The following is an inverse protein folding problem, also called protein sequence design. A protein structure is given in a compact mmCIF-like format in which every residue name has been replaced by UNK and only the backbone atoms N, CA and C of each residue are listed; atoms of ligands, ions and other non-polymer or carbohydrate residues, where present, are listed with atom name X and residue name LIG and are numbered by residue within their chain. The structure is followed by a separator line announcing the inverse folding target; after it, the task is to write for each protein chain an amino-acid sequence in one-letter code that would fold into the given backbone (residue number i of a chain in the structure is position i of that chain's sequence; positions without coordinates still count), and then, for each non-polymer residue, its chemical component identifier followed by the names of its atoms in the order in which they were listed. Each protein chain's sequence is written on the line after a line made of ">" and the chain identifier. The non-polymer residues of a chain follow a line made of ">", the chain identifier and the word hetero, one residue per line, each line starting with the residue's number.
data_IF_292579976637
#
_entry.id   IF_292579976637
#
_cell.length_a   1.000
_cell.length_b   1.000
_cell.length_c   1.000
_cell.angle_alpha   90.00
_cell.angle_beta   90.00
_cell.angle_gamma   90.00
#
_symmetry.space_group_name_H-M   'P 1'
#
loop_
_entity.id
_entity.type
_entity.pdbx_description
1 polymer ?
#
# COMPACT_ATOMS: atom_id res chain seq x y z
N UNK A 1 42.82 -4.27 -7.38
CA UNK A 1 41.67 -5.21 -6.76
C UNK A 1 41.01 -5.04 -8.11
N UNK A 2 40.15 -6.25 -8.29
CA UNK A 2 39.06 -6.28 -9.36
C UNK A 2 37.57 -6.50 -8.68
N UNK A 3 36.78 -5.19 -8.74
CA UNK A 3 36.00 -5.16 -8.92
C UNK A 3 34.69 -5.58 -10.18
N UNK A 4 33.84 -6.63 -9.74
CA UNK A 4 33.32 -7.00 -10.41
C UNK A 4 31.61 -6.40 -9.99
N UNK A 5 30.79 -5.56 -11.19
CA UNK A 5 29.60 -4.91 -10.49
C UNK A 5 28.40 -6.21 -10.82
N UNK A 6 27.71 -5.92 -9.89
CA UNK A 6 26.60 -6.86 -10.06
C UNK A 6 25.07 -5.95 -10.48
N UNK A 7 24.59 -6.75 -11.26
CA UNK A 7 22.78 -5.50 -11.88
C UNK A 7 22.57 -5.34 -10.47
N UNK A 8 21.84 -4.05 -10.22
CA UNK A 8 21.15 -3.45 -9.58
C UNK A 8 19.79 -3.60 -9.85
N UNK A 9 19.53 -4.34 -11.04
CA UNK A 9 17.96 -3.83 -11.59
C UNK A 9 17.42 -5.16 -11.67
N UNK A 10 16.28 -5.11 -11.22
CA UNK A 10 15.20 -6.66 -11.46
C UNK A 10 14.15 -6.30 -12.36
N UNK A 11 13.62 -7.46 -13.22
CA UNK A 11 12.55 -7.50 -14.39
C UNK A 11 12.27 -8.53 -13.70
N UNK A 12 10.25 -8.75 -13.13
CA UNK A 12 9.67 -9.72 -12.92
C UNK A 12 8.79 -9.92 -14.25
N UNK A 13 8.41 -10.40 -14.60
CA UNK A 13 7.37 -10.71 -15.05
C UNK A 13 6.20 -11.95 -15.31
N UNK A 14 5.06 -11.86 -14.76
CA UNK A 14 3.81 -12.69 -14.76
C UNK A 14 2.85 -12.92 -15.43
N UNK A 15 2.93 -14.49 -15.59
CA UNK A 15 1.28 -14.50 -16.33
C UNK A 15 0.65 -15.80 -15.67
N UNK A 16 -0.67 -15.18 -15.68
CA UNK A 16 -1.32 -15.89 -14.48
C UNK A 16 -3.07 -16.32 -15.16
N UNK A 17 -3.83 -17.19 -14.29
CA UNK A 17 -4.91 -17.42 -15.45
C UNK A 17 -6.11 -17.76 -14.17
N UNK A 18 -7.21 -16.96 -13.98
CA UNK A 18 -8.08 -17.29 -12.99
C UNK A 18 -9.82 -17.42 -13.80
N UNK A 19 -11.00 -18.45 -12.67
CA UNK A 19 -11.65 -18.17 -13.47
C UNK A 19 -12.44 -16.65 -13.42
N UNK A 20 -12.22 -15.87 -12.69
CA UNK A 20 -12.83 -14.71 -12.53
C UNK A 20 -11.88 -13.66 -13.35
N UNK A 21 -10.88 -13.61 -13.69
CA UNK A 21 -9.92 -12.35 -13.84
C UNK A 21 -9.93 -13.13 -15.56
N UNK A 22 -10.11 -14.18 -15.64
CA UNK A 22 -9.61 -14.83 -17.11
C UNK A 22 -7.63 -14.96 -16.89
N UNK A 23 -7.35 -13.73 -17.50
CA UNK A 23 -5.71 -13.72 -17.62
C UNK A 23 -5.62 -12.59 -16.89
N UNK A 24 -4.34 -12.97 -16.00
CA UNK A 24 -3.73 -12.11 -15.25
C UNK A 24 -2.22 -11.37 -15.62
N UNK A 25 -1.63 -10.47 -15.93
CA UNK A 25 -0.67 -9.92 -16.43
C UNK A 25 0.02 -9.12 -15.24
N UNK A 26 1.19 -9.76 -14.67
CA UNK A 26 1.51 -8.53 -13.67
C UNK A 26 3.52 -8.16 -14.37
N UNK A 27 3.68 -7.05 -14.33
CA UNK A 27 5.34 -6.83 -14.30
C UNK A 27 5.23 -6.20 -13.22
N UNK A 28 7.05 -6.24 -13.13
CA UNK A 28 7.57 -5.22 -12.34
C UNK A 28 8.94 -4.88 -12.62
N UNK A 29 9.13 -3.65 -12.59
CA UNK A 29 11.22 -3.15 -13.18
C UNK A 29 11.33 -2.57 -11.89
N UNK A 30 12.40 -2.59 -11.61
CA UNK A 30 13.05 -2.11 -10.17
C UNK A 30 14.58 -1.99 -9.94
N UNK A 31 15.05 -0.73 -10.36
CA UNK A 31 16.42 0.26 -9.95
C UNK A 31 16.84 -0.08 -8.83
N UNK A 32 17.51 -0.74 -8.13
CA UNK A 32 18.35 -0.01 -6.90
C UNK A 32 19.56 0.79 -7.80
N UNK A 33 19.95 1.97 -6.75
CA UNK A 33 21.36 2.52 -7.26
C UNK A 33 20.93 3.14 -8.71
N UNK A 34 19.92 3.69 -9.13
CA UNK A 34 19.48 4.73 -10.16
C UNK A 34 20.47 5.33 -10.95
N UNK A 35 21.08 5.00 -11.92
CA UNK A 35 22.14 5.75 -12.87
C UNK A 35 23.38 5.97 -11.50
N UNK A 36 23.76 5.22 -10.51
CA UNK A 36 24.64 5.55 -9.37
C UNK A 36 24.69 6.31 -8.84
N UNK A 37 23.06 6.94 -8.41
CA UNK A 37 22.93 7.73 -7.83
C UNK A 37 22.47 7.41 -6.46
N UNK A 38 22.43 5.70 -6.01
CA UNK A 38 21.92 5.32 -4.69
C UNK A 38 20.43 5.48 -4.50
N UNK A 39 19.83 5.91 -5.41
CA UNK A 39 18.51 5.97 -5.37
C UNK A 39 17.40 4.70 -5.80
N UNK A 40 16.52 4.20 -5.64
CA UNK A 40 15.69 3.17 -6.25
C UNK A 40 14.37 3.92 -7.14
N UNK A 41 14.48 3.27 -7.90
CA UNK A 41 13.18 3.59 -9.05
C UNK A 41 12.30 2.04 -9.05
N UNK A 42 11.19 2.53 -8.97
CA UNK A 42 10.67 0.57 -9.26
C UNK A 42 8.81 1.43 -10.17
N UNK A 43 8.58 0.64 -10.82
CA UNK A 43 7.53 0.68 -11.88
C UNK A 43 6.91 -0.63 -11.73
N UNK A 44 5.74 -1.07 -11.19
CA UNK A 44 4.82 -1.91 -11.05
C UNK A 44 3.37 -1.70 -12.05
N UNK A 45 3.21 -2.73 -12.69
CA UNK A 45 1.62 -3.01 -13.62
C UNK A 45 1.36 -4.46 -13.13
N UNK A 46 -0.03 -4.24 -12.63
CA UNK A 46 -0.93 -5.19 -12.94
C UNK A 46 -2.00 -5.10 -13.64
N UNK A 47 -2.37 -6.08 -14.48
CA UNK A 47 -3.91 -6.14 -15.33
C UNK A 47 -4.06 -7.45 -15.12
N UNK A 48 -5.60 -7.58 -14.51
CA UNK A 48 -6.75 -8.52 -15.15
C UNK A 48 -8.06 -7.76 -15.16
N UNK A 49 -9.27 -9.13 -15.08
CA UNK A 49 -10.58 -8.44 -15.80
C UNK A 49 -10.94 -6.82 -14.38
N UNK A 50 -10.61 -7.91 -13.13
CA UNK A 50 -11.14 -7.05 -11.97
C UNK A 50 -10.53 -5.72 -11.40
N UNK A 51 -9.35 -5.86 -11.86
CA UNK A 51 -8.38 -4.83 -10.92
C UNK A 51 -7.27 -4.90 -11.86
N UNK A 52 -6.87 -3.15 -12.29
CA UNK A 52 -5.95 -2.75 -12.54
C UNK A 52 -4.72 -1.61 -12.27
N UNK A 53 -3.24 -1.99 -11.83
CA UNK A 53 -2.96 -0.99 -10.79
C UNK A 53 -1.51 -1.06 -11.66
N UNK A 54 -1.35 0.28 -11.70
CA UNK A 54 0.05 1.13 -12.15
C UNK A 54 0.42 1.72 -11.30
N UNK A 55 1.79 1.66 -10.66
CA UNK A 55 2.50 2.07 -9.46
C UNK A 55 4.09 2.59 -10.28
N UNK A 56 4.22 3.92 -9.97
CA UNK A 56 5.44 4.10 -10.22
C UNK A 56 6.29 5.11 -8.73
N UNK A 57 7.58 4.68 -8.45
CA UNK A 57 7.40 4.59 -6.74
C UNK A 57 9.15 5.11 -7.12
N UNK A 58 9.30 6.30 -6.68
CA UNK A 58 11.51 6.86 -6.22
C UNK A 58 11.49 6.88 -5.15
N UNK A 59 12.17 6.15 -4.79
CA UNK A 59 13.17 6.50 -3.25
C UNK A 59 14.66 6.56 -3.03
N UNK A 60 14.56 7.99 -2.38
CA UNK A 60 16.24 8.35 -1.94
C UNK A 60 16.17 7.88 -0.48
N UNK A 61 17.28 6.52 -0.08
CA UNK A 61 17.22 6.08 0.95
C UNK A 61 17.97 7.16 1.77
N UNK A 62 18.97 7.95 1.21
CA UNK A 62 19.84 8.95 2.14
C UNK A 62 19.42 9.83 1.96
N UNK A 63 18.43 10.68 1.56
CA UNK A 63 18.14 12.28 1.30
C UNK A 63 18.39 12.92 3.01
N UNK A 64 18.89 12.54 3.72
CA UNK A 64 19.69 13.41 4.54
C UNK A 64 20.96 11.67 5.64
N UNK A 65 22.10 12.66 6.15
CA UNK A 65 23.29 12.06 6.33
C UNK A 65 23.08 11.06 7.54
N UNK A 66 21.59 11.43 8.36
CA UNK A 66 21.08 10.43 9.21
C UNK A 66 20.31 9.36 8.98
N UNK A 67 20.25 9.08 7.90
CA UNK A 67 19.08 8.43 7.11
C UNK A 67 17.81 8.46 6.64
N UNK A 68 17.48 9.66 6.99
CA UNK A 68 16.10 9.82 6.61
C UNK A 68 15.90 9.26 5.27
N UNK A 69 14.96 8.42 4.92
CA UNK A 69 14.65 8.49 2.90
C UNK A 69 13.37 9.31 2.76
N UNK A 70 13.36 9.63 1.48
CA UNK A 70 12.14 10.07 1.00
C UNK A 70 11.81 9.58 -0.19
N UNK A 71 10.63 9.63 0.25
CA UNK A 71 9.93 8.45 -1.63
C UNK A 71 9.06 9.43 -2.12
N UNK A 72 8.49 8.94 -3.25
CA UNK A 72 7.36 9.95 -4.04
C UNK A 72 6.43 8.53 -4.81
N UNK A 73 5.52 8.58 -4.57
CA UNK A 73 4.69 7.59 -5.26
C UNK A 73 3.68 8.06 -6.59
N UNK A 74 3.67 7.57 -7.39
CA UNK A 74 2.17 8.22 -8.46
C UNK A 74 1.62 6.85 -8.98
N UNK A 75 0.29 6.91 -8.52
CA UNK A 75 -0.33 5.73 -8.76
C UNK A 75 -1.44 5.80 -10.00
N UNK A 76 -1.99 4.91 -10.69
CA UNK A 76 -3.62 4.68 -10.99
C UNK A 76 -4.07 3.25 -10.76
N UNK A 77 -5.38 3.46 -9.90
CA UNK A 77 -5.83 2.04 -10.23
C UNK A 77 -6.81 1.68 -10.53
N UNK A 78 -7.76 0.61 -11.02
CA UNK A 78 -9.27 0.46 -11.44
C UNK A 78 -9.39 -0.85 -10.82
N UNK A 79 -10.31 -0.72 -10.02
CA UNK A 79 -10.65 -1.89 -9.62
C UNK A 79 -12.78 -2.18 -10.15
N UNK A 80 -13.07 -3.37 -10.42
CA UNK A 80 -14.29 -3.75 -11.47
C UNK A 80 -14.93 -4.75 -10.66
N UNK A 81 -15.95 -4.93 -10.24
CA UNK A 81 -16.64 -5.98 -9.45
C UNK A 81 -17.80 -6.08 -10.42
N UNK A 82 -18.00 -5.11 -11.72
CA UNK A 82 -19.17 -6.27 -12.61
C UNK A 82 -19.35 -7.23 -12.85
N UNK A 83 -18.39 -8.27 -12.44
CA UNK A 83 -18.11 -9.37 -13.13
C UNK A 83 -18.38 -10.32 -11.63
N UNK A 84 -18.48 -10.11 -10.46
CA UNK A 84 -18.67 -10.65 -9.61
C UNK A 84 -19.91 -10.39 -8.37
N UNK A 85 -20.76 -11.97 -7.94
CA UNK A 85 -22.18 -11.54 -7.65
C UNK A 85 -22.02 -10.66 -6.14
N UNK A 86 -21.20 -9.91 -5.37
CA UNK A 86 -20.88 -9.18 -4.58
C UNK A 86 -21.51 -8.09 -4.24
N UNK A 87 -20.82 -7.32 -5.78
CA UNK A 87 -20.98 -5.73 -5.70
C UNK A 87 -20.49 -4.71 -7.00
N UNK A 88 -21.97 -4.46 -7.57
CA UNK A 88 -21.96 -4.18 -8.80
C UNK A 88 -21.27 -2.69 -8.61
N UNK A 89 -19.89 -2.21 -8.58
CA UNK A 89 -19.30 -0.89 -9.12
C UNK A 89 -18.05 -1.01 -9.51
N UNK A 90 -17.54 0.15 -9.74
CA UNK A 90 -16.06 0.26 -10.45
C UNK A 90 -15.81 1.12 -9.60
N UNK A 91 -14.54 1.55 -9.19
CA UNK A 91 -13.75 2.42 -8.63
C UNK A 91 -12.57 2.28 -9.49
N UNK A 92 -12.25 3.96 -9.94
CA UNK A 92 -11.01 4.21 -10.06
C UNK A 92 -10.13 5.37 -9.44
N UNK A 93 -9.10 5.18 -8.92
CA UNK A 93 -7.94 6.02 -8.16
C UNK A 93 -7.27 6.45 -9.14
N UNK A 94 -6.68 7.67 -9.13
CA UNK A 94 -5.23 8.25 -8.83
C UNK A 94 -4.74 8.85 -8.04
N UNK A 95 -3.72 8.68 -7.76
CA UNK A 95 -3.28 9.75 -6.76
C UNK A 95 -1.80 9.60 -6.77
N UNK A 96 -1.35 10.25 -5.37
CA UNK A 96 0.32 10.65 -5.97
C UNK A 96 0.53 10.71 -4.19
N UNK A 97 1.64 10.55 -3.56
CA UNK A 97 2.07 11.17 -2.44
C UNK A 97 4.06 10.99 -2.10
N UNK A 98 4.22 11.81 -1.36
CA UNK A 98 5.30 12.12 -0.75
C UNK A 98 5.53 11.21 0.97
N UNK A 99 6.65 10.31 0.65
CA UNK A 99 6.71 9.96 2.27
C UNK A 99 8.28 10.49 2.57
N UNK A 100 8.44 10.36 3.98
CA UNK A 100 9.96 10.30 4.49
C UNK A 100 9.72 9.25 5.56
N UNK A 101 11.03 8.27 5.66
CA UNK A 101 11.02 7.40 6.64
C UNK A 101 11.99 7.61 7.80
N UNK A 102 12.05 7.60 8.71
CA UNK A 102 12.64 7.99 9.72
C UNK A 102 13.23 6.61 10.71
N UNK A 103 14.70 6.23 10.76
CA UNK A 103 15.04 5.33 11.51
C UNK A 103 15.30 6.02 12.79
N UNK A 104 14.56 5.29 13.82
CA UNK A 104 14.64 5.91 15.26
C UNK A 104 15.54 4.74 16.16
N UNK A 105 16.15 3.85 15.11
CA UNK A 105 16.93 2.52 16.46
C UNK A 105 16.89 1.48 15.12
N UNK A 106 18.40 0.95 15.39
CA UNK A 106 18.39 -0.39 14.61
C UNK A 106 17.31 -0.86 13.85
N UNK A 107 15.91 -1.39 14.82
CA UNK A 107 14.70 -2.15 14.54
C UNK A 107 14.47 -1.54 14.50
N UNK A 108 13.66 0.09 14.14
CA UNK A 108 12.13 0.63 14.84
C UNK A 108 12.56 2.22 13.87
N UNK A 109 11.20 2.06 13.26
CA UNK A 109 11.33 3.39 11.80
C UNK A 109 9.82 3.66 12.32
N UNK A 110 9.85 5.02 11.96
CA UNK A 110 8.99 5.96 11.93
C UNK A 110 8.61 6.31 10.06
N UNK A 111 7.31 6.16 9.55
CA UNK A 111 7.14 6.52 8.70
C UNK A 111 5.81 8.44 8.65
N UNK A 112 6.27 9.07 7.50
CA UNK A 112 5.19 10.31 7.69
C UNK A 112 5.13 10.33 6.01
N UNK A 113 3.78 10.43 5.55
CA UNK A 113 3.40 10.24 4.29
C UNK A 113 2.26 11.24 4.45
N UNK A 114 2.60 12.30 3.37
CA UNK A 114 1.41 13.07 2.74
C UNK A 114 1.04 12.60 1.21
N UNK A 115 -0.54 12.58 0.89
CA UNK A 115 -1.00 12.26 -0.48
C UNK A 115 -2.17 12.96 -1.02
N UNK A 116 -2.28 13.41 -2.32
CA UNK A 116 -3.46 13.66 -3.06
C UNK A 116 -3.93 12.02 -3.89
N UNK A 117 -5.09 11.71 -3.74
CA UNK A 117 -5.90 11.01 -3.88
C UNK A 117 -7.47 11.17 -4.68
N UNK A 118 -7.54 11.29 -6.14
CA UNK A 118 -8.67 11.31 -6.39
C UNK A 118 -8.98 9.83 -6.92
N UNK A 119 -10.73 9.53 -6.18
CA UNK A 119 -11.40 8.24 -6.57
C UNK A 119 -12.50 8.65 -6.89
N UNK A 120 -12.56 7.98 -8.57
CA UNK A 120 -14.35 7.99 -8.81
C UNK A 120 -14.42 6.92 -9.18
N UNK A 121 -15.96 7.01 -8.63
CA UNK A 121 -16.97 5.44 -8.65
C UNK A 121 -18.14 5.54 -9.64
N UNK A 122 -18.10 4.72 -10.34
CA UNK A 122 -19.48 4.51 -11.14
C UNK A 122 -20.34 3.37 -10.85
N UNK A 123 -21.35 3.21 -10.40
CA UNK A 123 -22.66 2.65 -10.23
C UNK A 123 -23.46 2.37 -11.01
N UNK A 124 -24.19 1.06 -11.47
CA UNK A 124 -25.08 0.30 -12.45
C UNK A 124 -26.48 0.15 -10.91
N UNK A 125 -26.95 -0.39 -12.22
CA UNK A 125 -28.61 -0.41 -11.82
C UNK A 125 -28.78 -1.91 -11.20
N UNK A 126 -27.98 -2.91 -11.17
CA UNK A 126 -27.48 -4.26 -10.38
C UNK A 126 -26.66 -3.79 -8.83
N UNK A 127 -26.17 -2.63 -9.09
CA UNK A 127 -25.16 -1.42 -7.72
C UNK A 127 -26.70 -1.85 -6.18
N UNK A 128 -26.40 -2.22 -4.86
CA UNK A 128 -26.60 -1.76 -3.75
C UNK A 128 -27.22 -0.48 -3.57
N UNK A 129 -28.35 -0.52 -3.11
CA UNK A 129 -28.92 0.97 -2.99
C UNK A 129 -28.09 1.63 -2.18
N UNK A 130 -27.88 1.45 -0.97
CA UNK A 130 -26.98 2.15 0.07
C UNK A 130 -25.54 2.70 -1.07
N UNK A 131 -25.16 2.35 -1.71
CA UNK A 131 -23.88 2.76 -2.86
C UNK A 131 -24.19 3.57 -3.77
N UNK A 132 -25.59 3.86 -4.36
CA UNK A 132 -26.11 4.58 -5.29
C UNK A 132 -26.64 5.72 -4.61
N UNK A 133 -26.87 5.44 -3.26
CA UNK A 133 -27.42 6.61 -2.10
C UNK A 133 -26.13 7.66 -1.80
N UNK A 134 -25.32 6.95 -1.48
CA UNK A 134 -24.13 7.26 -1.47
C UNK A 134 -23.48 8.20 -2.63
N UNK A 135 -22.89 8.08 -3.43
CA UNK A 135 -22.87 8.53 -4.89
C UNK A 135 -23.48 9.45 -5.19
N UNK A 136 -25.24 9.08 -5.06
CA UNK A 136 -26.09 10.32 -5.22
C UNK A 136 -25.53 12.05 -4.34
N UNK A 137 -25.14 11.57 -3.15
CA UNK A 137 -25.43 12.28 -1.80
C UNK A 137 -23.63 13.08 -1.97
N UNK A 138 -22.88 12.35 -2.01
CA UNK A 138 -21.28 12.80 -1.72
C UNK A 138 -20.99 13.04 -3.67
N UNK A 139 -21.01 12.38 -4.79
CA UNK A 139 -20.85 12.53 -6.28
C UNK A 139 -20.15 11.28 -6.39
N UNK A 140 -19.89 10.95 -7.88
CA UNK A 140 -19.13 10.11 -8.63
C UNK A 140 -17.55 10.41 -8.40
N UNK A 141 -17.12 11.52 -7.96
CA UNK A 141 -15.55 12.16 -7.82
C UNK A 141 -15.79 12.49 -6.56
N UNK A 142 -14.45 11.98 -5.81
CA UNK A 142 -14.41 12.29 -4.49
C UNK A 142 -12.34 12.35 -4.70
N UNK A 143 -12.40 13.49 -3.62
CA UNK A 143 -10.52 14.15 -3.75
C UNK A 143 -10.69 13.63 -1.82
N UNK A 144 -9.36 13.04 -1.77
CA UNK A 144 -9.01 12.98 -0.38
C UNK A 144 -7.51 13.77 -0.53
N UNK A 145 -6.85 14.18 0.76
CA UNK A 145 -5.74 14.73 0.86
C UNK A 145 -5.32 13.37 2.48
N UNK A 146 -5.12 11.99 2.41
CA UNK A 146 -4.13 11.40 3.05
C UNK A 146 -2.90 11.91 4.20
N UNK A 147 -2.96 11.93 5.09
CA UNK A 147 -2.21 12.39 6.00
C UNK A 147 -2.02 10.83 6.29
N UNK A 148 -0.97 10.14 6.20
CA UNK A 148 -0.07 8.54 6.85
C UNK A 148 0.70 8.71 7.36
N UNK A 149 0.87 8.34 8.59
CA UNK A 149 1.99 7.79 9.88
C UNK A 149 1.96 6.63 9.87
N UNK A 150 3.05 5.90 10.29
CA UNK A 150 3.67 4.84 10.26
C UNK A 150 4.38 4.20 11.31
N UNK A 151 4.52 2.96 12.08
CA UNK A 151 5.51 2.91 13.30
C UNK A 151 6.22 1.44 12.62
N UNK A 152 6.60 1.16 12.74
CA UNK A 152 7.47 -0.68 12.92
C UNK A 152 8.58 -0.58 13.61
N UNK A 153 9.00 -2.05 13.73
CA UNK A 153 9.55 -3.04 15.07
C UNK A 153 9.81 -4.20 14.56
N UNK A 154 10.93 -4.38 14.16
CA UNK A 154 11.35 -5.66 13.73
C UNK A 154 12.57 -6.24 14.49
N UNK A 155 12.15 -6.90 15.43
CA UNK A 155 12.76 -7.64 16.31
C UNK A 155 13.40 -8.84 16.30
N UNK A 156 13.01 -9.40 15.31
CA UNK A 156 13.28 -10.85 14.94
C UNK A 156 14.47 -11.20 14.24
N UNK A 157 15.08 -12.55 14.59
CA UNK A 157 16.45 -12.73 14.86
C UNK A 157 17.17 -13.42 13.47
N UNK A 158 15.85 -13.63 12.20
CA UNK A 158 16.11 -13.52 10.48
C UNK A 158 15.35 -12.61 9.75
N UNK A 159 15.43 -12.58 8.73
CA UNK A 159 14.53 -11.74 8.17
C UNK A 159 14.03 -12.60 7.20
N UNK A 160 14.86 -13.63 6.59
CA UNK A 160 14.16 -15.23 5.72
C UNK A 160 13.77 -15.87 6.64
N UNK A 161 13.90 -16.51 7.72
CA UNK A 161 13.78 -17.76 8.86
C UNK A 161 13.40 -17.16 10.02
N UNK A 162 12.57 -16.57 10.56
CA UNK A 162 12.36 -16.41 11.94
C UNK A 162 12.26 -17.17 12.97
N UNK A 163 13.20 -17.41 13.79
CA UNK A 163 12.70 -18.44 14.69
C UNK A 163 12.21 -17.95 16.33
N UNK A 164 12.87 -17.17 16.36
CA UNK A 164 12.41 -16.00 18.15
C UNK A 164 11.84 -14.43 17.28
N UNK A 165 11.53 -13.91 18.32
CA UNK A 165 11.40 -12.28 18.31
C UNK A 165 10.14 -11.60 17.99
N UNK A 166 10.02 -10.54 17.91
CA UNK A 166 8.62 -10.04 17.95
C UNK A 166 8.83 -8.83 15.80
N UNK A 167 7.54 -8.86 15.40
CA UNK A 167 7.32 -7.98 14.34
C UNK A 167 6.18 -7.24 15.25
N UNK A 168 6.44 -5.99 14.57
CA UNK A 168 5.48 -5.17 15.44
C UNK A 168 5.02 -4.00 14.35
N UNK A 169 3.82 -3.71 13.21
CA UNK A 169 3.05 -2.53 12.59
C UNK A 169 2.27 -1.65 13.04
N UNK A 170 2.17 -0.46 13.45
CA UNK A 170 0.93 0.67 13.61
C UNK A 170 0.86 1.47 12.02
N UNK A 171 -0.05 1.52 11.49
CA UNK A 171 -0.32 2.94 11.13
C UNK A 171 -1.47 3.25 10.91
N UNK A 172 -1.66 4.48 10.71
CA UNK A 172 -2.57 5.17 11.00
C UNK A 172 -2.69 6.72 9.97
N UNK A 173 -3.98 6.50 9.01
CA UNK A 173 -4.34 7.04 8.06
C UNK A 173 -4.79 8.22 8.24
N UNK A 174 -5.09 8.92 8.16
CA UNK A 174 -6.22 10.73 8.84
C UNK A 174 -6.07 11.32 7.28
N UNK A 175 -7.70 11.30 6.44
CA UNK A 175 -8.12 12.08 5.15
C UNK A 175 -8.15 13.58 5.83
N UNK A 176 -7.32 14.35 5.59
CA UNK A 176 -7.25 15.71 6.09
C UNK A 176 -8.53 16.53 5.34
N UNK A 177 -8.88 17.40 5.35
CA UNK A 177 -9.63 18.13 5.43
C UNK A 177 -9.12 19.30 4.43
N UNK A 178 -9.98 19.46 3.20
CA UNK A 178 -9.25 19.88 2.28
C UNK A 178 -9.74 18.99 1.03
N UNK A 179 -10.03 17.94 0.94
CA UNK A 179 -11.03 17.18 0.39
C UNK A 179 -12.36 16.99 0.27
N UNK A 180 -12.67 16.38 -0.34
CA UNK A 180 -14.34 15.84 0.21
C UNK A 180 -14.50 14.77 0.94
N UNK A 181 -13.08 13.77 1.56
CA UNK A 181 -13.35 12.88 1.85
C UNK A 181 -12.69 13.06 3.42
N UNK A 182 -13.48 13.07 4.71
CA UNK A 182 -13.07 13.11 5.98
C UNK A 182 -13.28 11.67 6.28
N UNK A 183 -12.15 11.07 6.75
CA UNK A 183 -12.39 9.62 7.63
C UNK A 183 -10.69 9.17 8.42
N UNK A 184 -10.49 8.30 9.58
CA UNK A 184 -9.45 8.20 9.78
C UNK A 184 -9.44 6.35 9.16
N UNK A 185 -8.47 5.84 9.36
CA UNK A 185 -8.36 4.39 9.42
C UNK A 185 -6.81 3.94 10.15
N UNK A 186 -6.91 3.24 11.16
CA UNK A 186 -5.75 2.29 12.07
C UNK A 186 -5.78 1.31 11.98
N UNK A 187 -4.71 0.75 12.18
CA UNK A 187 -4.36 -0.77 12.36
C UNK A 187 -2.85 -0.86 12.74
N UNK A 188 -2.96 -2.16 13.12
CA UNK A 188 -1.59 -2.97 13.98
C UNK A 188 -1.95 -4.53 14.24
N UNK A 189 -0.60 -4.94 13.79
CA UNK A 189 0.06 -5.68 13.41
C UNK A 189 1.09 -5.99 14.65
N UNK A 190 0.84 -7.65 15.07
CA UNK A 190 1.66 -8.05 15.57
C UNK A 190 2.18 -9.42 15.68
N UNK A 191 3.30 -9.93 15.01
CA UNK A 191 3.69 -10.88 15.03
C UNK A 191 4.70 -11.51 16.01
N UNK A 192 4.88 -12.85 16.64
CA UNK A 192 5.51 -12.96 17.43
C UNK A 192 6.25 -14.71 17.56
N UNK A 193 7.02 -14.87 17.41
CA UNK A 193 8.26 -16.02 16.78
C UNK A 193 8.99 -16.78 18.14
N UNK A 194 8.50 -17.70 18.18
CA UNK A 194 8.57 -19.07 19.49
C UNK A 194 9.33 -20.17 19.18
N UNK A 195 10.89 -20.16 19.42
CA UNK A 195 10.84 -21.92 19.24
C UNK A 195 10.48 -22.75 20.12
N UNK A 196 9.80 -23.80 19.79
CA UNK A 196 9.33 -25.05 20.64
C UNK A 196 10.79 -25.86 21.05
N UNK A 197 11.14 -26.22 19.54
CA UNK A 197 12.48 -27.44 19.89
C UNK A 197 13.45 -26.23 18.43
N UNK A 198 14.74 -27.11 18.44
CA UNK A 198 15.45 -27.57 17.22
C UNK A 198 14.92 -26.99 15.51
N UNK A 199 13.92 -27.65 15.64
CA UNK A 199 13.27 -27.69 14.43
C UNK A 199 11.66 -27.16 14.20
N UNK A 200 10.81 -26.93 15.04
CA UNK A 200 9.53 -26.09 14.91
C UNK A 200 9.95 -24.62 15.74
N UNK A 201 9.12 -23.89 14.85
CA UNK A 201 9.03 -22.71 15.45
C UNK A 201 7.42 -22.32 15.22
N UNK A 202 6.78 -22.15 16.37
CA UNK A 202 5.33 -21.57 16.85
C UNK A 202 5.70 -19.85 16.36
N UNK A 203 4.55 -19.64 14.92
CA UNK A 203 4.40 -17.99 14.60
C UNK A 203 2.90 -17.50 15.06
N UNK A 204 2.65 -16.79 16.11
CA UNK A 204 1.53 -16.01 16.56
C UNK A 204 1.15 -14.58 15.55
N UNK A 205 0.11 -15.07 14.77
CA UNK A 205 0.14 -13.33 13.86
C UNK A 205 -1.40 -13.08 14.32
N UNK A 206 -1.35 -11.58 15.04
CA UNK A 206 -2.21 -10.92 15.35
C UNK A 206 -2.54 -9.42 14.38
N UNK A 207 -3.92 -9.30 13.95
CA UNK A 207 -4.27 -8.03 13.15
C UNK A 207 -5.15 -7.15 13.89
N UNK A 208 -5.19 -5.83 13.99
CA UNK A 208 -6.28 -5.04 14.53
C UNK A 208 -6.68 -3.65 13.80
N UNK A 209 -7.83 -3.63 13.22
CA UNK A 209 -8.17 -2.60 12.27
C UNK A 209 -9.22 -1.90 12.54
N UNK A 210 -8.91 -0.58 12.71
CA UNK A 210 -10.41 0.51 12.73
C UNK A 210 -10.78 1.78 12.16
N UNK A 211 -11.67 1.60 11.49
CA UNK A 211 -11.94 3.41 10.48
C UNK A 211 -13.18 3.54 11.07
N UNK A 212 -13.29 5.16 10.66
CA UNK A 212 -14.47 5.70 10.57
C UNK A 212 -14.29 7.13 10.23
N UNK A 213 -15.51 7.70 9.62
CA UNK A 213 -15.67 9.19 9.17
C UNK A 213 -15.99 9.95 10.25
N UNK A 214 -15.28 10.85 9.89
CA UNK A 214 -15.32 11.92 10.85
C UNK A 214 -16.31 13.34 10.92
N UNK A 215 -16.58 13.47 9.47
CA UNK A 215 -17.05 14.60 8.57
C UNK A 215 -18.87 14.12 8.54
N UNK A 216 -18.98 14.87 7.11
CA UNK A 216 -20.57 14.38 6.73
C UNK A 216 -20.43 13.71 5.74
N UNK A 217 -19.08 12.97 5.24
CA UNK A 217 -19.26 11.85 4.46
C UNK A 217 -19.53 10.49 5.09
N UNK A 218 -19.10 10.61 6.42
CA UNK A 218 -19.05 9.18 7.40
C UNK A 218 -17.32 8.30 6.57
N UNK A 219 -17.81 7.51 6.90
CA UNK A 219 -16.82 6.62 6.35
C UNK A 219 -17.10 5.99 4.81
N UNK A 220 -16.37 6.06 4.02
CA UNK A 220 -16.38 6.04 2.92
C UNK A 220 -16.93 4.51 1.88
N UNK A 221 -17.42 3.45 1.70
CA UNK A 221 -17.02 2.45 1.67
C UNK A 221 -16.70 1.64 0.65
N UNK A 222 -15.46 2.54 0.00
CA UNK A 222 -14.65 2.01 -0.46
C UNK A 222 -12.80 2.33 0.14
N UNK A 223 -12.74 2.73 0.68
CA UNK A 223 -11.84 2.91 1.65
C UNK A 223 -11.58 1.81 2.90
#
# INVERSE_FOLDING_TARGET
>A
MNVTEKPTGNLMLGLGTSSTDKVILSGSIAQNNFMGSGNNVAIQVNSAKTYRTYVFSYTNPYFTQDGVSQGFDVYHRTFNTTSTTLAYYSSSSTGGAIRFGFPIGEKESIGIGLGLDSTSIKTYEQTPQYYRDYVSRFGETNLSVPLTLSWASDGKDSFFFPTKGTFQRASLEVALPGGDLTYYRASYQLQHFVPLNSRFTLMVNGEYGMANGYGASGLPFFK
#
